data_IF_538190706959
#
_entry.id   IF_538190706959
#
_cell.length_a   1.000
_cell.length_b   1.000
_cell.length_c   1.000
_cell.angle_alpha   90.00
_cell.angle_beta   90.00
_cell.angle_gamma   90.00
#
_symmetry.space_group_name_H-M   'P 1'
#
loop_
_entity.id
_entity.type
_entity.pdbx_description
1 polymer ?
#
# COMPACT_ATOMS: atom_id res chain seq x y z
N UNK A 1 -3.31 -6.40 4.69
CA UNK A 1 -3.63 -7.51 5.59
C UNK A 1 -4.90 -7.96 4.43
N UNK A 2 -5.56 -7.38 4.22
CA UNK A 2 -6.58 -7.86 3.21
C UNK A 2 -6.07 -8.82 1.84
N UNK A 3 -5.92 -7.42 1.14
CA UNK A 3 -5.08 -7.74 -0.56
C UNK A 3 -3.86 -9.06 -0.49
N UNK A 4 -2.94 -8.69 1.03
CA UNK A 4 -1.74 -9.06 0.27
C UNK A 4 -1.22 -10.69 1.66
N UNK A 5 -2.79 -10.68 2.44
CA UNK A 5 -2.75 -12.24 3.42
C UNK A 5 -3.87 -12.77 2.62
N UNK A 6 -5.07 -12.39 2.92
CA UNK A 6 -6.38 -13.22 2.70
C UNK A 6 -6.46 -13.48 0.88
N UNK A 7 -6.20 -12.28 0.03
CA UNK A 7 -6.67 -12.60 -1.09
C UNK A 7 -5.58 -13.36 -1.77
N UNK A 8 -4.28 -13.20 -1.26
CA UNK A 8 -3.22 -13.85 -2.50
C UNK A 8 -3.29 -15.38 -2.07
N UNK A 9 -3.76 -15.80 -0.56
CA UNK A 9 -3.12 -16.96 0.13
C UNK A 9 -4.95 -17.74 -0.35
N UNK A 10 -5.65 -17.29 -0.39
CA UNK A 10 -7.26 -18.11 -0.88
C UNK A 10 -7.04 -18.36 -2.25
N UNK A 11 -6.41 -17.54 -3.39
CA UNK A 11 -6.57 -17.44 -4.11
C UNK A 11 -5.09 -18.33 -5.00
N UNK A 12 -4.44 -18.41 -4.16
CA UNK A 12 -3.24 -19.27 -4.43
C UNK A 12 -3.11 -20.75 -4.58
N UNK A 13 -4.01 -21.26 -4.43
CA UNK A 13 -4.12 -23.08 -4.95
C UNK A 13 -4.85 -23.27 -6.38
N UNK A 14 -5.64 -22.16 -7.03
CA UNK A 14 -6.40 -22.02 -8.02
C UNK A 14 -5.11 -20.87 -9.43
N UNK A 15 -4.76 -19.80 -8.77
CA UNK A 15 -4.11 -18.90 -9.61
C UNK A 15 -2.70 -19.05 -9.75
N UNK A 16 -2.03 -19.79 -8.36
CA UNK A 16 -0.60 -19.47 -8.52
C UNK A 16 -0.26 -17.87 -8.10
N UNK A 17 1.05 -17.21 -8.40
CA UNK A 17 1.25 -16.09 -8.97
C UNK A 17 0.29 -14.90 -9.43
N UNK A 18 -0.73 -15.46 -10.34
CA UNK A 18 -1.64 -14.72 -11.14
C UNK A 18 -2.37 -14.37 -10.39
N UNK A 19 -3.00 -14.73 -9.21
CA UNK A 19 -3.64 -14.16 -7.91
C UNK A 19 -3.14 -13.09 -7.77
N UNK A 20 -1.96 -11.80 -7.92
CA UNK A 20 -1.18 -11.20 -7.81
C UNK A 20 -2.21 -9.60 -8.91
N UNK A 21 -2.45 -10.60 -10.22
CA UNK A 21 -2.97 -9.60 -10.76
C UNK A 21 -4.55 -10.04 -10.82
N UNK A 22 -4.73 -10.77 -10.88
CA UNK A 22 -6.36 -10.40 -9.22
C UNK A 22 -6.53 -10.00 -8.79
N UNK A 23 -5.71 -9.80 -7.98
CA UNK A 23 -5.71 -8.97 -6.62
C UNK A 23 -5.61 -7.04 -7.03
N UNK A 24 -4.96 -6.64 -8.01
CA UNK A 24 -4.49 -5.38 -8.60
C UNK A 24 -6.18 -5.06 -8.94
N UNK A 25 -6.68 -5.88 -9.77
CA UNK A 25 -8.01 -5.13 -10.40
C UNK A 25 -8.93 -4.60 -8.68
N UNK A 26 -9.51 -4.83 -7.56
CA UNK A 26 -9.98 -4.37 -6.97
C UNK A 26 -9.12 -3.40 -5.83
N UNK A 27 -7.70 -3.72 -5.37
CA UNK A 27 -6.62 -2.62 -5.05
C UNK A 27 -7.10 -1.28 -6.51
N UNK A 28 -6.80 -1.34 -7.59
CA UNK A 28 -7.44 0.00 -7.97
C UNK A 28 -8.59 0.04 -7.94
N UNK A 29 -9.61 -0.45 -7.82
CA UNK A 29 -10.92 0.18 -7.57
C UNK A 29 -10.74 1.27 -6.21
N UNK A 30 -10.08 0.95 -5.02
CA UNK A 30 -10.42 1.94 -4.40
C UNK A 30 -9.38 3.15 -4.20
N UNK A 31 -8.54 2.89 -5.35
CA UNK A 31 -7.52 4.22 -5.62
C UNK A 31 -8.80 5.13 -6.64
N UNK A 32 -9.76 4.55 -7.07
CA UNK A 32 -10.21 5.52 -8.39
C UNK A 32 -10.98 6.96 -7.85
N UNK A 33 -10.54 7.08 -6.72
CA UNK A 33 -11.11 8.81 -6.05
C UNK A 33 -9.85 9.55 -6.19
N UNK A 34 -8.74 8.81 -6.51
CA UNK A 34 -7.06 9.74 -6.18
C UNK A 34 -6.68 10.25 -7.02
N UNK A 35 -5.66 11.37 -7.30
CA UNK A 35 -5.68 11.65 -8.67
C UNK A 35 -4.96 10.39 -9.43
N UNK A 36 -5.31 10.70 -10.72
CA UNK A 36 -4.86 9.98 -12.20
C UNK A 36 -3.52 9.19 -11.76
N UNK A 37 -2.51 9.71 -11.46
CA UNK A 37 -1.58 9.06 -11.66
C UNK A 37 -1.38 8.29 -9.82
N UNK A 38 -1.90 8.37 -9.33
CA UNK A 38 -2.01 7.71 -7.86
C UNK A 38 -2.78 7.08 -7.78
N UNK A 39 -3.82 6.11 -8.86
CA UNK A 39 -4.61 5.41 -9.43
C UNK A 39 -3.56 4.70 -9.68
N UNK A 40 -2.90 5.43 -11.09
CA UNK A 40 -2.08 4.61 -12.06
C UNK A 40 -0.75 3.70 -11.10
N UNK A 41 -0.13 4.44 -10.08
CA UNK A 41 0.99 3.88 -8.96
C UNK A 41 0.44 3.12 -8.24
N UNK A 42 -0.73 2.88 -7.97
CA UNK A 42 -1.83 1.82 -7.42
C UNK A 42 -1.35 0.33 -8.08
N UNK A 43 -1.31 0.80 -9.54
CA UNK A 43 -0.95 -0.49 -10.39
C UNK A 43 0.07 -1.63 -10.23
N UNK A 44 1.30 -0.71 -10.60
CA UNK A 44 2.78 -1.08 -10.17
C UNK A 44 2.50 -1.50 -8.42
N UNK A 45 2.14 -0.53 -7.72
CA UNK A 45 2.72 -0.46 -5.90
C UNK A 45 1.95 -2.26 -5.50
N UNK A 46 0.69 -2.71 -6.83
CA UNK A 46 -0.06 -3.91 -5.80
C UNK A 46 0.82 -4.75 -6.74
N UNK A 47 1.09 -4.68 -7.32
CA UNK A 47 2.12 -5.87 -8.18
C UNK A 47 3.33 -6.42 -7.37
N UNK A 48 3.99 -4.86 -7.16
CA UNK A 48 5.24 -4.91 -6.43
C UNK A 48 5.26 -5.78 -5.00
N UNK A 49 4.21 -5.11 -4.27
CA UNK A 49 3.96 -5.78 -3.03
C UNK A 49 3.33 -6.72 -2.88
N UNK A 50 2.29 -7.14 -3.80
CA UNK A 50 1.99 -8.88 -4.03
C UNK A 50 2.68 -9.71 -4.47
N UNK A 51 4.16 -9.32 -5.14
CA UNK A 51 4.93 -10.00 -5.32
C UNK A 51 5.95 -10.56 -4.03
N UNK A 52 6.05 -9.23 -3.61
CA UNK A 52 7.02 -9.19 -2.27
C UNK A 52 6.15 -10.01 -1.22
N UNK A 53 5.01 -10.29 -1.14
CA UNK A 53 4.10 -10.77 -0.10
C UNK A 53 3.88 -12.15 -0.21
N UNK A 54 3.87 -12.74 -1.48
CA UNK A 54 4.09 -13.92 -2.10
C UNK A 54 5.35 -15.04 -1.54
N UNK A 55 6.36 -14.08 -2.24
CA UNK A 55 7.94 -14.00 -2.00
C UNK A 55 8.21 -14.32 -0.04
N UNK A 56 7.88 -13.11 0.13
CA UNK A 56 8.54 -13.21 1.63
C UNK A 56 7.38 -14.14 3.03
N UNK A 57 5.95 -14.72 2.17
CA UNK A 57 4.99 -14.92 3.26
C UNK A 57 5.13 -14.10 4.28
N UNK A 58 5.06 -12.79 4.24
CA UNK A 58 4.77 -11.61 5.40
C UNK A 58 4.06 -10.79 4.92
N UNK A 59 3.54 -10.04 6.43
CA UNK A 59 2.58 -8.36 6.01
C UNK A 59 3.15 -7.93 6.68
N UNK A 60 4.74 -7.82 7.21
CA UNK A 60 5.63 -7.03 7.32
C UNK A 60 6.09 -6.01 6.41
N UNK A 61 6.64 -6.56 5.06
CA UNK A 61 7.01 -5.76 4.43
C UNK A 61 5.48 -4.72 3.74
N UNK A 62 4.56 -5.18 4.11
CA UNK A 62 3.13 -4.23 3.68
C UNK A 62 3.02 -3.08 4.60
N UNK A 63 3.46 -3.62 5.96
CA UNK A 63 3.32 -2.78 7.29
C UNK A 63 4.08 -1.58 7.31
N UNK A 64 5.22 -2.00 6.87
CA UNK A 64 6.19 -0.81 6.85
C UNK A 64 6.38 0.15 5.69
N UNK A 65 5.79 -0.07 4.65
CA UNK A 65 5.54 0.75 3.63
C UNK A 65 4.24 1.47 3.77
N UNK A 66 3.05 1.02 4.46
CA UNK A 66 2.40 2.12 5.50
C UNK A 66 2.65 3.37 6.01
N UNK A 67 3.83 2.70 7.00
CA UNK A 67 3.72 3.00 8.32
C UNK A 67 4.76 4.42 7.11
N UNK A 68 6.10 4.20 6.50
CA UNK A 68 6.86 4.66 5.56
C UNK A 68 6.09 5.98 5.01
N UNK A 69 4.88 5.74 4.16
CA UNK A 69 4.27 6.31 3.63
C UNK A 69 3.46 7.35 3.89
N UNK A 70 2.79 7.34 5.44
CA UNK A 70 2.29 7.75 6.58
C UNK A 70 2.98 9.36 7.10
N UNK A 71 3.83 8.60 7.43
CA UNK A 71 5.29 9.21 8.15
C UNK A 71 5.52 10.37 6.76
N UNK A 72 6.08 9.93 5.57
CA UNK A 72 6.64 10.62 4.58
C UNK A 72 5.63 11.68 4.14
N UNK A 73 4.24 11.41 4.33
CA UNK A 73 3.17 13.06 4.24
C UNK A 73 3.01 13.86 5.36
N UNK A 74 3.01 13.12 6.84
CA UNK A 74 3.00 14.04 8.14
C UNK A 74 4.56 14.86 8.02
N UNK A 75 5.34 14.30 7.62
CA UNK A 75 6.55 15.06 7.13
C UNK A 75 6.60 16.28 6.09
N UNK A 76 5.76 15.95 4.90
CA UNK A 76 5.49 16.70 3.70
C UNK A 76 5.25 17.73 4.29
N UNK A 77 4.07 17.62 5.10
CA UNK A 77 2.86 18.63 5.86
C UNK A 77 3.45 19.62 6.38
N UNK A 78 4.48 19.48 7.45
CA UNK A 78 4.94 20.08 8.33
C UNK A 78 6.01 20.89 7.87
N UNK A 79 6.88 19.87 6.41
CA UNK A 79 7.77 20.70 5.77
C UNK A 79 7.05 21.60 5.31
N UNK A 80 5.95 22.04 4.73
CA UNK A 80 5.36 22.67 3.65
C UNK A 80 4.42 23.86 4.76
N UNK A 81 4.49 23.31 5.66
CA UNK A 81 3.56 24.49 6.69
C UNK A 81 4.50 24.94 7.99
N UNK A 82 3.59 25.43 8.87
CA UNK A 82 4.65 25.86 10.23
C UNK A 82 5.51 25.38 10.78
N UNK A 83 6.35 23.90 10.17
CA UNK A 83 6.77 23.32 10.83
C UNK A 83 6.23 22.37 12.13
N UNK A 84 7.05 21.68 12.66
CA UNK A 84 7.22 21.10 14.02
C UNK A 84 6.37 22.12 15.15
N UNK A 85 5.20 21.97 16.01
CA UNK A 85 4.73 22.64 17.35
C UNK A 85 6.00 22.88 18.04
N UNK A 86 5.57 24.32 18.19
CA UNK A 86 6.67 24.76 19.61
C UNK A 86 5.99 24.25 20.89
N UNK A 87 4.51 24.16 20.96
CA UNK A 87 3.90 24.00 22.16
C UNK A 87 3.51 23.01 21.89
N UNK A 88 3.69 21.81 22.57
CA UNK A 88 3.74 20.19 23.35
C UNK A 88 2.68 19.84 23.87
N UNK A 89 1.81 21.57 24.34
CA UNK A 89 0.85 20.96 25.32
C UNK A 89 -0.38 22.00 24.76
N UNK A 90 -1.58 21.71 25.22
CA UNK A 90 -2.77 22.92 25.06
C UNK A 90 -2.16 24.10 25.99
#
# INVERSE_FOLDING_TARGET
>A
FFFRGFWLTACKRAMGSHAIFAMVVPYCMIHYGKPGLEALAAIIAGIVLGTLSMKTRSIWSGFLIHVSVAISMDVAALLQTSGLPTDWTP
#
